data_IF_193711644022
#
_entry.id   IF_193711644022
#
_cell.length_a   1.000
_cell.length_b   1.000
_cell.length_c   1.000
_cell.angle_alpha   90.00
_cell.angle_beta   90.00
_cell.angle_gamma   90.00
#
_symmetry.space_group_name_H-M   'P 1'
#
loop_
_entity.id
_entity.type
_entity.pdbx_description
1 polymer ?
#
# COMPACT_ATOMS: atom_id res chain seq x y z
N UNK A 1 15.19 12.06 0.00
CA UNK A 1 15.44 13.50 0.40
C UNK A 1 16.02 14.09 -0.37
N UNK A 2 16.96 14.69 -1.45
CA UNK A 2 17.23 15.84 -2.15
C UNK A 2 15.93 16.08 -2.77
N UNK A 3 14.52 15.41 -2.92
CA UNK A 3 13.13 16.77 -3.48
C UNK A 3 12.83 17.40 -1.93
N UNK A 4 12.68 16.95 -0.84
CA UNK A 4 12.55 17.57 0.44
C UNK A 4 13.21 19.20 0.87
N UNK A 5 14.59 19.01 0.31
CA UNK A 5 15.23 20.32 0.25
C UNK A 5 15.12 21.30 -0.74
N UNK A 6 14.59 20.80 -1.80
CA UNK A 6 13.96 21.78 -2.90
C UNK A 6 12.46 22.88 -2.30
N UNK A 7 11.71 21.97 -1.43
CA UNK A 7 10.43 22.32 -0.95
C UNK A 7 10.42 23.51 0.15
N UNK A 8 11.65 24.30 0.38
CA UNK A 8 11.72 25.23 1.71
C UNK A 8 10.81 24.47 2.82
N UNK A 9 10.55 22.83 2.93
CA UNK A 9 9.90 22.82 4.30
C UNK A 9 10.82 23.49 5.73
N UNK A 10 9.78 23.78 6.74
CA UNK A 10 10.44 23.75 7.83
C UNK A 10 10.76 22.75 8.56
N UNK A 11 11.83 21.78 7.97
CA UNK A 11 12.53 20.46 8.78
C UNK A 11 13.27 20.98 9.92
N UNK A 12 12.66 20.46 11.00
CA UNK A 12 12.90 20.23 12.56
C UNK A 12 14.36 19.87 12.45
N UNK A 13 15.52 20.68 13.12
CA UNK A 13 16.76 21.07 13.20
C UNK A 13 17.46 19.47 13.39
N UNK A 14 16.08 18.84 14.08
CA UNK A 14 17.16 17.55 14.16
C UNK A 14 17.02 16.29 13.38
N UNK A 15 16.05 16.79 12.42
CA UNK A 15 15.95 15.82 10.96
C UNK A 15 16.78 15.89 10.11
N UNK A 16 16.96 17.57 9.61
CA UNK A 16 18.23 17.78 8.90
C UNK A 16 19.62 16.79 9.59
N UNK A 17 19.79 16.70 10.49
CA UNK A 17 21.39 16.02 11.29
C UNK A 17 20.84 14.18 11.10
N UNK A 18 19.38 13.72 10.74
CA UNK A 18 19.47 12.86 10.40
C UNK A 18 20.02 11.86 9.69
N UNK A 19 21.10 10.79 10.42
CA UNK A 19 21.42 9.67 9.43
C UNK A 19 20.24 8.88 8.86
N UNK A 20 20.89 8.17 7.50
CA UNK A 20 19.68 7.66 7.21
C UNK A 20 19.21 5.76 8.21
N UNK A 21 19.91 5.88 9.28
CA UNK A 21 19.56 4.67 10.40
C UNK A 21 19.03 5.56 11.24
N UNK A 22 18.41 6.55 11.33
CA UNK A 22 17.76 7.28 12.45
C UNK A 22 16.19 6.89 12.40
N UNK A 23 16.12 6.21 12.96
CA UNK A 23 14.24 6.20 13.71
C UNK A 23 13.58 7.27 13.58
N UNK A 24 12.55 7.62 13.10
CA UNK A 24 11.39 8.84 13.13
C UNK A 24 10.05 8.25 14.21
N UNK A 25 9.84 9.14 14.47
CA UNK A 25 8.59 8.72 15.31
C UNK A 25 7.57 9.00 14.20
N UNK A 26 6.86 7.65 14.07
CA UNK A 26 5.86 7.65 13.04
C UNK A 26 4.97 8.83 12.78
N UNK A 27 4.47 9.25 14.08
CA UNK A 27 3.43 10.56 13.89
C UNK A 27 4.02 11.33 12.94
N UNK A 28 4.97 12.01 13.83
CA UNK A 28 5.91 12.78 12.75
C UNK A 28 6.20 12.69 11.56
N UNK A 29 6.10 11.36 11.24
CA UNK A 29 6.81 10.76 9.68
C UNK A 29 5.20 10.73 8.88
N UNK A 30 4.04 10.76 9.86
CA UNK A 30 2.56 11.18 8.96
C UNK A 30 2.76 12.46 8.70
N UNK A 31 2.79 13.16 9.79
CA UNK A 31 3.08 15.38 9.17
C UNK A 31 3.49 15.41 8.13
N UNK A 32 5.27 14.79 7.90
CA UNK A 32 5.64 15.52 6.81
C UNK A 32 5.35 14.83 5.31
N UNK A 33 4.62 13.26 5.39
CA UNK A 33 4.25 12.61 4.61
C UNK A 33 2.63 13.55 4.09
N UNK A 34 1.61 13.80 5.12
CA UNK A 34 0.85 14.46 4.41
C UNK A 34 0.84 16.07 4.26
N UNK A 35 2.16 16.80 4.85
CA UNK A 35 2.68 17.84 3.79
C UNK A 35 3.16 17.51 2.87
N UNK A 36 3.89 17.11 2.24
CA UNK A 36 5.07 16.69 1.17
C UNK A 36 3.96 16.13 0.05
N UNK A 37 2.34 14.85 0.28
CA UNK A 37 1.42 15.09 -0.29
C UNK A 37 1.04 16.25 -0.87
N UNK A 38 0.03 17.13 0.16
CA UNK A 38 -0.04 18.37 -0.42
C UNK A 38 0.18 19.16 -1.35
N UNK A 39 1.91 19.45 -0.55
CA UNK A 39 2.91 20.30 -1.30
C UNK A 39 2.83 19.45 -3.30
N UNK A 40 3.36 18.32 -3.29
CA UNK A 40 3.39 17.96 -4.52
C UNK A 40 1.63 17.83 -5.25
N UNK A 41 0.47 17.93 -4.63
CA UNK A 41 -0.38 17.45 -5.13
C UNK A 41 -0.49 15.78 -5.81
N UNK A 42 -0.01 14.95 -5.31
CA UNK A 42 0.28 14.13 -5.44
C UNK A 42 0.36 12.70 -4.43
N UNK A 43 -0.19 11.90 -4.38
CA UNK A 43 -0.63 11.24 -3.21
C UNK A 43 0.55 10.02 -3.60
N UNK A 44 0.78 9.66 -4.39
CA UNK A 44 2.27 8.73 -4.69
C UNK A 44 3.14 9.02 -4.77
N UNK A 45 3.55 10.31 -4.17
CA UNK A 45 4.96 11.19 -4.24
C UNK A 45 5.69 11.08 -5.60
N UNK A 46 5.14 10.82 -6.67
CA UNK A 46 5.87 10.17 -7.85
C UNK A 46 6.95 9.10 -7.19
N UNK A 47 6.22 8.32 -6.74
CA UNK A 47 6.95 7.12 -6.28
C UNK A 47 6.10 5.95 -7.43
N UNK A 48 6.61 5.69 -8.60
CA UNK A 48 6.22 4.47 -9.32
C UNK A 48 5.19 4.60 -10.27
N UNK A 49 4.19 5.62 -10.26
CA UNK A 49 3.02 6.01 -11.41
C UNK A 49 3.82 7.00 -12.31
N UNK A 50 3.34 6.98 -13.90
CA UNK A 50 3.72 8.48 -14.84
C UNK A 50 3.20 9.06 -14.59
N UNK A 51 2.13 8.93 -13.70
CA UNK A 51 0.99 9.82 -13.02
C UNK A 51 0.83 10.30 -12.23
N UNK A 52 0.23 11.45 -11.52
CA UNK A 52 0.20 12.35 -9.86
C UNK A 52 -1.34 10.94 -9.65
N UNK A 53 -1.26 10.46 -8.49
CA UNK A 53 -2.49 10.46 -7.91
C UNK A 53 -3.01 11.53 -6.99
N UNK A 54 -4.30 12.21 -7.25
CA UNK A 54 -4.85 13.59 -6.52
C UNK A 54 -4.98 12.97 -5.39
N UNK A 55 -4.44 14.13 -4.34
CA UNK A 55 -4.36 14.04 -2.96
C UNK A 55 -5.46 13.98 -2.42
N UNK A 56 -5.90 12.91 -1.74
CA UNK A 56 -7.01 12.68 -1.17
C UNK A 56 -7.98 11.14 -1.97
N UNK A 57 -7.29 10.63 -2.57
CA UNK A 57 -7.71 9.58 -3.27
C UNK A 57 -7.57 8.38 -2.45
N UNK A 58 -6.87 8.19 -1.79
CA UNK A 58 -7.05 6.94 -0.77
C UNK A 58 -8.44 6.96 0.10
N UNK A 59 -8.83 8.80 1.03
CA UNK A 59 -9.93 8.69 1.54
C UNK A 59 -10.95 8.41 0.13
N UNK A 60 -10.86 8.79 -0.29
CA UNK A 60 -11.71 8.62 -1.40
C UNK A 60 -12.58 7.19 -2.06
N UNK A 61 -10.87 6.62 -1.81
CA UNK A 61 -11.31 4.49 -2.35
C UNK A 61 -11.68 4.21 -0.68
N UNK A 62 -11.59 4.43 0.48
CA UNK A 62 -12.21 4.43 1.87
C UNK A 62 -13.65 4.12 1.62
N UNK A 63 -13.55 5.84 1.04
CA UNK A 63 -15.67 6.12 1.64
C UNK A 63 -16.05 5.33 0.54
N UNK A 64 -15.63 4.90 -0.56
CA UNK A 64 -16.39 4.05 -1.68
C UNK A 64 -16.46 2.37 -0.38
N UNK A 65 -15.62 2.13 -0.60
CA UNK A 65 -15.34 0.59 -0.05
C UNK A 65 -15.77 -0.07 1.58
N UNK A 66 -16.07 1.39 2.33
CA UNK A 66 -16.45 0.87 3.66
C UNK A 66 -17.95 0.42 3.84
N UNK A 67 -18.55 0.45 3.18
CA UNK A 67 -19.89 -0.04 2.93
C UNK A 67 -19.90 -1.51 2.43
N UNK A 68 -19.07 -2.02 2.02
CA UNK A 68 -19.20 -3.38 1.31
C UNK A 68 -19.36 -4.62 2.91
N UNK A 69 -19.81 -5.37 2.03
CA UNK A 69 -20.16 -6.45 2.94
C UNK A 69 -18.92 -7.61 3.70
N UNK A 70 -18.33 -7.43 2.77
CA UNK A 70 -17.43 -8.31 2.48
C UNK A 70 -15.83 -7.91 1.71
N UNK A 71 -14.67 -8.75 2.41
CA UNK A 71 -13.27 -8.30 1.73
C UNK A 71 -13.29 -8.66 0.41
N UNK A 72 -13.74 -9.39 -0.21
CA UNK A 72 -13.76 -9.53 -1.42
C UNK A 72 -14.72 -8.27 -2.69
N UNK A 73 -15.68 -8.19 -2.09
CA UNK A 73 -16.63 -6.70 -2.61
C UNK A 73 -15.44 -5.72 -2.35
N UNK A 74 -14.92 -5.25 -1.14
CA UNK A 74 -14.30 -4.43 -1.00
C UNK A 74 -12.87 -4.44 -2.10
N UNK A 75 -12.33 -5.25 -2.23
CA UNK A 75 -11.02 -5.35 -3.36
C UNK A 75 -12.07 -5.02 -4.59
N UNK A 76 -12.58 -5.55 -5.21
CA UNK A 76 -13.08 -5.58 -6.46
C UNK A 76 -13.68 -4.11 -6.43
N UNK A 77 -14.59 -3.35 -5.96
CA UNK A 77 -14.69 -2.02 -5.43
C UNK A 77 -13.34 -1.05 -5.57
N UNK A 78 -12.61 -1.70 -5.05
CA UNK A 78 -11.23 -0.49 -4.97
C UNK A 78 -10.37 -0.70 -6.31
N UNK A 79 -10.05 -2.00 -6.68
CA UNK A 79 -10.30 -2.14 -8.00
C UNK A 79 -10.78 -1.01 -9.24
N UNK A 80 -11.96 -1.26 -9.16
CA UNK A 80 -13.13 -0.28 -9.96
C UNK A 80 -12.63 1.00 -9.73
N UNK A 81 -12.37 1.37 -8.45
CA UNK A 81 -12.40 2.94 -8.54
C UNK A 81 -10.64 3.71 -9.00
N UNK A 82 -9.76 2.28 -8.45
CA UNK A 82 -7.85 2.91 -9.00
C UNK A 82 -8.59 2.62 -10.42
N UNK A 83 -8.98 2.14 -11.41
CA UNK A 83 -9.32 1.88 -13.31
C UNK A 83 -9.98 3.32 -13.14
N UNK A 84 -10.86 3.76 -12.53
CA UNK A 84 -11.78 4.51 -13.08
C UNK A 84 -10.57 6.42 -13.13
N UNK A 85 -10.25 6.14 -11.84
CA UNK A 85 -9.24 7.47 -11.63
C UNK A 85 -7.67 7.20 -12.42
N UNK A 86 -7.70 5.85 -12.66
CA UNK A 86 -6.17 5.97 -13.87
C UNK A 86 -7.10 6.59 -15.62
N UNK A 87 -8.30 6.36 -15.76
CA UNK A 87 -9.05 6.61 -17.39
C UNK A 87 -9.27 8.10 -16.93
N UNK A 88 -9.11 8.54 -15.96
CA UNK A 88 -8.97 9.83 -15.63
C UNK A 88 -7.83 10.91 -15.94
N UNK A 89 -6.70 10.18 -15.80
CA UNK A 89 -5.79 9.89 -16.46
C UNK A 89 -4.97 10.00 -17.68
N UNK A 90 -5.96 9.23 -18.56
CA UNK A 90 -5.58 8.54 -19.58
C UNK A 90 -4.50 7.27 -19.84
N UNK A 91 -4.29 6.61 -18.78
CA UNK A 91 -3.70 5.59 -18.69
C UNK A 91 -4.41 4.20 -19.20
N UNK A 92 -3.95 3.40 -18.87
CA UNK A 92 -4.39 2.06 -19.53
C UNK A 92 -5.23 1.46 -18.50
N UNK A 93 -6.09 0.35 -18.56
CA UNK A 93 -6.90 0.26 -17.19
C UNK A 93 -6.13 -1.13 -16.93
N UNK A 94 -5.51 -1.37 -15.91
CA UNK A 94 -4.79 -2.54 -15.54
C UNK A 94 -4.95 -3.54 -14.59
N UNK A 95 -6.84 -3.34 -14.07
CA UNK A 95 -7.14 -4.47 -13.26
C UNK A 95 -8.13 -5.16 -13.84
N UNK A 96 -7.38 -5.98 -14.50
CA UNK A 96 -8.84 -6.80 -15.20
C UNK A 96 -7.96 -8.22 -14.27
N UNK A 97 -9.49 -8.70 -13.66
CA UNK A 97 -9.56 -9.96 -13.04
C UNK A 97 -8.70 -9.65 -11.28
N UNK A 98 -9.14 -8.63 -10.80
CA UNK A 98 -8.25 -8.30 -9.18
C UNK A 98 -8.72 -9.08 -8.67
N UNK A 99 -9.48 -10.28 -8.41
CA UNK A 99 -9.83 -11.04 -6.76
C UNK A 99 -10.31 -12.42 -8.13
N UNK A 100 -9.04 -13.55 -8.01
CA UNK A 100 -9.79 -14.90 -8.33
C UNK A 100 -9.75 -15.88 -7.45
N UNK A 101 -10.96 -16.59 -7.59
CA UNK A 101 -10.47 -17.80 -6.66
C UNK A 101 -10.54 -19.50 -7.34
N UNK A 102 -9.83 -20.06 -6.62
CA UNK A 102 -8.99 -21.25 -7.29
C UNK A 102 -9.47 -22.73 -6.91
N UNK A 103 -9.66 -23.51 -7.40
CA UNK A 103 -9.96 -24.83 -6.96
C UNK A 103 -9.41 -25.61 -5.73
N UNK A 104 -8.12 -24.68 -5.19
CA UNK A 104 -7.12 -25.40 -4.15
C UNK A 104 -7.96 -24.61 -2.92
N UNK A 105 -9.24 -23.67 -2.70
CA UNK A 105 -9.03 -23.36 -1.57
C UNK A 105 -8.63 -22.17 -1.25
N UNK A 106 -7.66 -21.77 -2.06
CA UNK A 106 -7.15 -20.50 -2.58
C UNK A 106 -7.36 -18.87 -3.32
N UNK A 107 -7.15 -17.82 -3.04
CA UNK A 107 -7.46 -16.99 -3.97
C UNK A 107 -6.17 -15.93 -4.63
N UNK A 108 -6.28 -15.68 -5.66
CA UNK A 108 -5.61 -14.32 -6.00
C UNK A 108 -5.43 -13.05 -5.77
N UNK A 109 -5.25 -11.92 -5.31
CA UNK A 109 -5.81 -10.56 -5.38
C UNK A 109 -4.51 -10.19 -6.10
N UNK A 110 -4.61 -10.04 -7.29
CA UNK A 110 -3.68 -9.11 -8.25
C UNK A 110 -3.49 -7.67 -7.75
N UNK A 111 -2.70 -7.33 -7.90
CA UNK A 111 -2.37 -6.07 -7.72
C UNK A 111 -2.09 -5.07 -9.73
N UNK A 112 -2.75 -4.10 -9.70
CA UNK A 112 -2.28 -3.06 -10.84
C UNK A 112 -0.92 -3.46 -11.56
N UNK A 113 -1.35 -3.83 -13.03
CA UNK A 113 0.21 -3.35 -13.62
C UNK A 113 0.68 -2.13 -13.10
N UNK A 114 2.17 -2.03 -13.02
CA UNK A 114 3.04 -0.83 -13.00
C UNK A 114 3.71 -0.75 -14.19
N UNK A 115 3.19 -0.67 -15.98
CA UNK A 115 3.75 -0.74 -17.22
C UNK A 115 4.70 0.25 -16.77
N UNK A 116 4.67 1.13 -16.16
CA UNK A 116 5.45 2.43 -16.11
C UNK A 116 6.50 2.53 -14.88
N UNK A 117 7.01 1.52 -14.00
CA UNK A 117 7.94 1.83 -13.47
C UNK A 117 9.48 1.47 -14.57
N UNK A 118 9.01 1.60 -15.90
CA UNK A 118 9.83 1.49 -16.96
C UNK A 118 11.18 2.79 -17.00
N UNK A 119 11.19 2.96 -15.50
CA UNK A 119 12.24 4.31 -15.87
C UNK A 119 12.71 4.70 -14.23
N UNK A 120 12.63 3.42 -13.50
CA UNK A 120 13.83 3.17 -12.66
C UNK A 120 14.70 2.92 -12.67
N UNK A 121 16.01 4.04 -12.41
CA UNK A 121 17.32 3.60 -12.54
C UNK A 121 18.23 2.55 -11.78
N UNK A 122 17.60 1.59 -11.15
CA UNK A 122 17.44 0.44 -10.51
C UNK A 122 16.19 -0.06 -10.18
N UNK A 123 16.39 -1.90 -10.55
CA UNK A 123 15.62 -2.65 -10.33
C UNK A 123 15.10 -3.29 -8.74
N UNK A 124 16.63 -3.06 -7.90
CA UNK A 124 15.69 -2.95 -6.59
C UNK A 124 15.12 -1.76 -6.21
N UNK A 125 15.16 -0.81 -6.02
CA UNK A 125 14.42 0.44 -5.99
C UNK A 125 13.09 -0.17 -6.30
N UNK A 126 12.96 -0.16 -7.42
CA UNK A 126 11.33 -0.94 -8.10
C UNK A 126 10.46 -1.49 -7.10
N UNK A 127 10.95 -3.06 -7.11
CA UNK A 127 10.94 -4.48 -6.19
C UNK A 127 10.31 -3.83 -4.81
N UNK A 128 11.33 -2.77 -4.06
CA UNK A 128 11.27 -2.61 -2.77
C UNK A 128 9.79 -1.24 -2.74
N UNK A 129 9.83 -0.99 -3.60
CA UNK A 129 8.42 0.13 -3.53
C UNK A 129 7.49 -0.45 -3.72
N UNK A 130 7.10 -1.52 -4.72
CA UNK A 130 6.06 -2.51 -5.04
C UNK A 130 5.94 -3.15 -3.66
N UNK A 131 6.87 -3.68 -3.09
CA UNK A 131 6.82 -4.83 -1.87
C UNK A 131 6.09 -3.67 -0.42
N UNK A 132 6.82 -2.30 -0.15
CA UNK A 132 6.19 -1.67 0.70
C UNK A 132 4.89 -1.64 0.08
N UNK A 133 4.64 -1.01 -1.15
CA UNK A 133 3.16 -0.83 -1.49
C UNK A 133 2.17 -2.13 -0.97
N UNK A 134 2.54 -2.74 -1.34
CA UNK A 134 1.83 -4.37 -1.19
C UNK A 134 2.07 -4.89 0.55
N UNK A 135 2.56 -4.39 1.25
CA UNK A 135 2.66 -4.58 2.45
C UNK A 135 1.51 -3.63 3.27
N UNK A 136 1.46 -2.58 2.84
CA UNK A 136 0.74 -1.11 3.22
C UNK A 136 -0.68 -1.98 3.19
N UNK A 137 -1.26 -2.51 1.69
CA UNK A 137 -2.23 -2.56 1.49
C UNK A 137 -2.78 -4.05 2.37
N UNK A 138 -1.94 -4.87 2.69
CA UNK A 138 -2.14 -5.96 3.53
C UNK A 138 -2.68 -5.55 4.88
N UNK A 139 -1.73 -4.67 5.41
CA UNK A 139 -2.55 -3.96 6.63
C UNK A 139 -3.62 -3.10 6.19
N UNK A 140 -3.77 -2.88 5.76
CA UNK A 140 -5.41 -2.24 5.18
C UNK A 140 -6.26 -3.16 5.46
N UNK A 141 -6.49 -4.40 4.53
CA UNK A 141 -7.01 -5.27 4.04
C UNK A 141 -7.10 -6.22 5.66
N UNK A 142 -6.28 -6.08 6.68
CA UNK A 142 -6.56 -6.50 7.94
C UNK A 142 -7.15 -5.79 9.18
N UNK A 143 -6.99 -4.71 8.79
CA UNK A 143 -7.79 -3.86 9.73
C UNK A 143 -9.19 -3.72 8.90
N UNK A 144 -9.46 -3.81 7.83
CA UNK A 144 -11.22 -3.54 7.08
C UNK A 144 -11.84 -4.82 7.71
N UNK A 145 -11.10 -6.00 7.65
CA UNK A 145 -11.98 -7.37 8.39
C UNK A 145 -11.14 -7.47 9.94
N UNK A 146 -10.52 -6.74 10.46
CA UNK A 146 -9.95 -6.52 12.04
C UNK A 146 -9.45 -7.97 12.11
N UNK A 147 -8.77 -8.67 11.84
CA UNK A 147 -7.86 -10.02 12.35
C UNK A 147 -6.64 -10.31 11.00
N UNK A 148 -5.75 -10.71 11.21
CA UNK A 148 -4.66 -11.56 10.38
C UNK A 148 -5.29 -11.51 8.33
N UNK A 149 -5.05 -11.18 7.86
CA UNK A 149 -4.86 -11.82 6.82
C UNK A 149 -3.95 -13.12 6.46
N UNK A 150 -4.45 -13.98 6.57
CA UNK A 150 -3.90 -15.60 6.14
C UNK A 150 -3.31 -15.51 4.57
N UNK A 151 -2.13 -14.94 4.68
CA UNK A 151 -1.41 -14.34 3.33
C UNK A 151 -0.53 -16.37 3.47
N UNK A 152 -0.37 -16.93 2.15
CA UNK A 152 0.00 -17.92 1.96
C UNK A 152 1.63 -17.97 1.50
N UNK A 153 1.28 -16.85 0.24
CA UNK A 153 2.39 -16.63 -0.53
C UNK A 153 2.13 -15.08 -1.41
N UNK A 154 3.62 -14.15 -1.39
CA UNK A 154 3.22 -12.95 -2.16
C UNK A 154 3.98 -13.56 -3.78
N UNK A 155 3.42 -13.19 -4.65
CA UNK A 155 4.22 -13.18 -6.04
C UNK A 155 4.50 -11.11 -6.61
N UNK A 156 5.29 -11.44 -7.40
CA UNK A 156 6.12 -9.75 -7.75
C UNK A 156 6.67 -9.92 -8.94
N UNK A 157 6.39 -9.12 -9.54
CA UNK A 157 6.89 -9.76 -10.95
C UNK A 157 8.52 -9.16 -11.18
N UNK A 158 8.71 -8.54 -10.06
CA UNK A 158 10.22 -8.04 -10.19
C UNK A 158 11.26 -9.14 -10.37
N UNK A 159 12.10 -9.12 -10.68
CA UNK A 159 13.54 -9.96 -10.90
C UNK A 159 14.22 -9.96 -8.85
N UNK A 160 14.20 -10.91 -8.45
CA UNK A 160 15.13 -11.84 -7.47
C UNK A 160 16.16 -10.96 -7.14
N UNK A 161 15.97 -9.75 -5.99
CA UNK A 161 16.48 -9.08 -5.60
C UNK A 161 18.08 -9.63 -4.95
N UNK A 162 19.44 -9.32 -4.47
CA UNK A 162 20.29 -9.40 -3.82
C UNK A 162 20.06 -9.61 -2.17
N UNK A 163 18.94 -9.25 -1.71
CA UNK A 163 18.82 -9.39 -0.32
C UNK A 163 17.09 -10.48 0.04
N UNK A 164 17.18 -11.28 -0.41
CA UNK A 164 16.03 -11.92 0.00
C UNK A 164 15.25 -12.39 1.37
N UNK A 165 15.65 -11.91 2.46
CA UNK A 165 15.11 -12.35 3.35
C UNK A 165 14.47 -10.51 3.76
N UNK A 166 14.51 -9.82 3.41
CA UNK A 166 13.88 -8.50 3.81
C UNK A 166 12.33 -9.07 3.39
N UNK A 167 12.38 -9.09 2.22
CA UNK A 167 11.26 -9.66 1.74
C UNK A 167 10.28 -10.48 2.24
N UNK A 168 10.52 -11.61 2.85
CA UNK A 168 10.09 -12.50 3.60
C UNK A 168 9.57 -12.17 5.03
N UNK A 169 10.68 -11.27 5.51
CA UNK A 169 9.89 -10.71 7.24
C UNK A 169 9.15 -9.85 6.74
N UNK A 170 9.13 -9.17 5.84
CA UNK A 170 8.17 -8.17 5.64
C UNK A 170 6.53 -8.56 5.54
N UNK A 171 6.72 -9.81 4.76
CA UNK A 171 5.46 -10.58 4.44
C UNK A 171 4.79 -11.68 5.76
N UNK A 172 5.99 -12.10 5.93
CA UNK A 172 6.30 -13.26 7.21
C UNK A 172 5.44 -14.40 6.05
N UNK A 173 5.74 -14.69 4.85
CA UNK A 173 5.54 -15.61 3.96
C UNK A 173 6.03 -15.98 2.76
N UNK A 174 6.06 -17.22 2.23
CA UNK A 174 6.79 -16.97 0.70
C UNK A 174 6.90 -16.06 -0.01
N UNK A 175 8.44 -15.72 -0.92
CA UNK A 175 7.83 -14.73 -2.00
C UNK A 175 8.61 -15.05 -3.26
N UNK A 176 7.77 -15.18 -4.32
CA UNK A 176 7.97 -15.16 -5.69
C UNK A 176 8.62 -14.42 -6.49
N UNK A 177 9.59 -14.34 -7.11
CA UNK A 177 10.40 -13.02 -7.65
C UNK A 177 9.83 -14.10 -9.38
N UNK A 178 9.97 -12.61 -10.51
CA UNK A 178 9.48 -13.13 -11.79
C UNK A 178 8.70 -13.60 -12.21
N UNK A 179 7.78 -13.55 -11.30
CA UNK A 179 6.29 -13.78 -11.02
C UNK A 179 5.19 -13.23 -12.45
N UNK A 180 4.25 -13.42 -13.11
CA UNK A 180 3.58 -13.02 -13.98
C UNK A 180 2.86 -11.78 -14.06
N UNK A 181 2.41 -11.51 -12.32
CA UNK A 181 1.62 -10.61 -11.72
C UNK A 181 2.32 -10.42 -10.21
N UNK A 182 1.95 -8.74 -10.18
CA UNK A 182 2.10 -8.97 -8.66
C UNK A 182 1.10 -9.38 -7.86
N UNK A 183 0.96 -10.36 -6.96
CA UNK A 183 -0.11 -10.44 -6.42
C UNK A 183 -0.23 -11.40 -4.96
N UNK A 184 -1.15 -11.48 -4.09
CA UNK A 184 -1.11 -12.11 -2.70
C UNK A 184 -2.28 -13.51 -3.06
N UNK A 185 -1.52 -14.60 -2.80
CA UNK A 185 -2.04 -15.94 -2.85
C UNK A 185 -2.54 -15.99 -1.12
N UNK A 186 -3.47 -15.84 -1.20
CA UNK A 186 -4.53 -15.64 0.50
C UNK A 186 -5.34 -16.88 0.50
N UNK A 187 -5.79 -17.61 1.84
CA UNK A 187 -6.79 -18.18 1.72
C UNK A 187 -8.19 -17.70 1.49
N UNK A 188 -8.78 -18.55 1.10
CA UNK A 188 -9.99 -18.31 0.33
C UNK A 188 -11.08 -17.90 0.79
N UNK A 189 -11.11 -17.87 2.27
CA UNK A 189 -11.92 -17.67 3.01
C UNK A 189 -11.81 -16.26 3.84
N UNK A 190 -10.79 -16.00 3.49
CA UNK A 190 -10.14 -14.18 3.73
C UNK A 190 -10.87 -13.33 3.09
N UNK A 191 -11.49 -13.90 1.49
CA UNK A 191 -12.59 -12.98 0.84
C UNK A 191 -14.13 -12.73 1.63
N UNK A 192 -14.25 -14.15 2.15
CA UNK A 192 -15.73 -13.64 2.77
C UNK A 192 -15.55 -13.01 4.08
N UNK A 193 -14.67 -12.62 4.34
CA UNK A 193 -14.79 -12.02 6.09
C UNK A 193 -15.59 -10.76 5.78
N UNK A 194 -16.04 -10.62 6.68
CA UNK A 194 -17.32 -9.34 6.64
C UNK A 194 -16.19 -7.71 7.03
N UNK A 195 -16.18 -6.70 7.00
CA UNK A 195 -16.00 -5.49 7.25
C UNK A 195 -16.73 -4.68 8.59
N UNK A 196 -15.94 -4.80 9.45
CA UNK A 196 -16.57 -4.75 10.77
C UNK A 196 -16.00 -2.78 11.12
N UNK A 197 -15.30 -1.99 10.21
CA UNK A 197 -15.45 -1.08 10.36
C UNK A 197 -16.32 0.07 9.73
N UNK A 198 -16.93 1.08 10.39
CA UNK A 198 -18.12 1.86 10.52
C UNK A 198 -17.36 3.56 9.39
N UNK A 199 -17.64 4.66 9.20
CA UNK A 199 -17.80 5.63 8.99
C UNK A 199 -17.15 6.26 9.93
N UNK A 200 -17.16 6.37 11.15
CA UNK A 200 -16.77 7.16 12.04
C UNK A 200 -15.52 6.33 12.74
N UNK A 201 -15.53 4.96 12.54
CA UNK A 201 -14.41 4.31 13.12
C UNK A 201 -13.50 4.32 11.61
N UNK A 202 -13.42 4.55 10.40
CA UNK A 202 -12.53 5.23 8.87
C UNK A 202 -12.39 6.68 9.39
N UNK A 203 -13.22 7.35 9.77
CA UNK A 203 -12.31 9.05 9.80
C UNK A 203 -11.56 9.07 11.38
N UNK A 204 -11.85 8.28 12.41
CA UNK A 204 -10.40 7.65 13.09
C UNK A 204 -9.29 7.48 12.52
N UNK A 205 -9.07 6.39 11.91
CA UNK A 205 -8.05 6.04 10.94
C UNK A 205 -7.47 6.72 9.96
N UNK A 206 -8.86 7.63 9.57
CA UNK A 206 -7.99 8.74 7.99
C UNK A 206 -7.30 9.96 8.81
N UNK A 207 -7.47 9.94 10.38
CA UNK A 207 -6.77 11.20 11.08
C UNK A 207 -5.31 10.97 11.50
N UNK A 208 -5.01 9.58 11.35
CA UNK A 208 -3.89 8.94 11.76
C UNK A 208 -3.02 8.44 11.11
N UNK A 209 -3.62 8.15 9.67
CA UNK A 209 -3.12 7.83 8.22
C UNK A 209 -1.90 8.78 7.71
N UNK A 210 -1.18 8.30 7.37
CA UNK A 210 -0.73 6.73 6.96
C UNK A 210 -0.13 5.89 8.37
N UNK A 211 -0.09 6.44 9.94
CA UNK A 211 0.61 5.96 10.32
C UNK A 211 0.00 4.46 10.84
N UNK A 212 -0.91 4.25 11.42
CA UNK A 212 -1.58 3.17 11.32
C UNK A 212 -1.27 2.07 10.28
N UNK A 213 -0.99 2.80 8.95
CA UNK A 213 -0.62 1.22 7.83
C UNK A 213 0.96 1.33 7.86
N UNK A 214 1.62 1.85 8.60
CA UNK A 214 3.40 1.98 8.57
C UNK A 214 3.43 1.47 9.84
N UNK A 215 3.02 1.19 11.38
CA UNK A 215 3.24 0.83 12.57
C UNK A 215 2.29 -0.81 12.67
N UNK A 216 3.11 -1.90 13.28
CA UNK A 216 2.27 -2.96 13.38
C UNK A 216 1.78 -2.37 14.63
N UNK A 217 0.50 -2.87 15.25
CA UNK A 217 -0.42 -3.09 16.15
C UNK A 217 0.22 -3.55 17.42
N UNK A 218 1.50 -4.40 17.13
CA UNK A 218 2.51 -5.30 17.85
C UNK A 218 3.01 -3.87 18.76
N UNK A 219 3.46 -2.82 18.32
CA UNK A 219 4.21 -1.69 18.86
C UNK A 219 3.11 -0.23 19.88
N UNK A 220 2.08 -0.57 19.25
CA UNK A 220 0.90 0.42 20.19
C UNK A 220 1.17 0.28 21.28
N UNK A 221 0.61 -1.67 22.17
CA UNK A 221 0.82 -1.74 23.51
C UNK A 221 1.57 -1.29 24.49
N UNK A 222 3.04 -1.03 24.07
CA UNK A 222 4.31 -0.97 24.65
C UNK A 222 4.35 0.48 24.99
N UNK A 223 3.81 1.12 24.94
CA UNK A 223 3.29 2.76 25.10
C UNK A 223 1.94 3.27 26.23
N UNK A 224 1.73 2.51 27.11
CA UNK A 224 0.79 2.76 27.97
C UNK A 224 1.35 2.95 29.61
#
# INVERSE_FOLDING_TARGET
MLQLRSLDLPIDPLAANANLDTMIDGRYYSQIYRRVMWLLQDESFGLGLDRRTPAGSFRMLCLFIIHCETLEQALRRAAEFINYCRTLTDAPSSYRRPVERLSDGTALYRFPENTDLVGASDINSASTTIAQTMAIWRRFCQWLIGKPLDLIAVHLQADAPARLGYFEQLFGCEVHFGSEHNAFLLAEYCLDCPLIHTEESLQKFLRNAPYHLLVSQEDDDSSL
#
